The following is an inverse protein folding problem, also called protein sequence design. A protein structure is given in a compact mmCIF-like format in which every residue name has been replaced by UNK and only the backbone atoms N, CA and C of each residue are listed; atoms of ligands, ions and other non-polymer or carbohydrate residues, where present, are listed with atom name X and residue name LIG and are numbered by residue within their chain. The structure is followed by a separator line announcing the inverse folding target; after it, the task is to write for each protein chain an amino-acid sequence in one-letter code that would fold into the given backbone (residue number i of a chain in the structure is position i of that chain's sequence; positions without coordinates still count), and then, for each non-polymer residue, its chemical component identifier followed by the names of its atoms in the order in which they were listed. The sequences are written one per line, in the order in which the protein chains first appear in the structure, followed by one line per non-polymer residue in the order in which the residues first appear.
data_IF_473789855977
#
_entry.id   IF_473789855977
#
_cell.length_a   1.000
_cell.length_b   1.000
_cell.length_c   1.000
_cell.angle_alpha   90.00
_cell.angle_beta   90.00
_cell.angle_gamma   90.00
#
_symmetry.space_group_name_H-M   'P 1'
#
loop_
_entity.id
_entity.type
_entity.pdbx_description
1 polymer ?
#
# COMPACT_ATOMS: atom_id res chain seq x y z
N UNK A 1 16.87 10.76 19.38
CA UNK A 1 15.33 11.43 18.37
C UNK A 1 15.83 10.45 17.36
N UNK A 2 14.25 10.06 16.70
CA UNK A 2 14.42 9.29 16.24
C UNK A 2 14.74 9.87 14.49
N UNK A 3 15.57 8.76 13.82
CA UNK A 3 15.54 9.99 12.37
C UNK A 3 14.04 10.26 11.50
N UNK A 4 14.54 11.29 10.32
CA UNK A 4 13.33 11.97 9.95
C UNK A 4 12.24 10.85 9.48
N UNK A 5 12.71 9.61 8.82
CA UNK A 5 12.14 8.75 7.91
C UNK A 5 11.19 7.82 9.18
N UNK A 6 11.94 7.88 10.53
CA UNK A 6 10.67 7.03 11.75
C UNK A 6 9.76 7.71 11.90
N UNK A 7 9.86 9.00 11.80
CA UNK A 7 8.56 10.09 12.28
C UNK A 7 7.32 10.08 11.54
N UNK A 8 8.31 10.14 9.97
CA UNK A 8 7.16 10.09 8.93
C UNK A 8 6.31 8.54 8.62
N UNK A 9 6.92 7.08 8.83
CA UNK A 9 6.27 6.13 8.52
C UNK A 9 5.01 5.95 10.07
N UNK A 10 5.84 6.33 10.91
CA UNK A 10 4.86 6.70 12.44
C UNK A 10 3.42 7.33 12.13
N UNK A 11 3.95 8.65 11.73
CA UNK A 11 3.01 9.51 11.17
C UNK A 11 2.05 8.63 10.15
N UNK A 12 2.61 8.02 9.33
CA UNK A 12 1.25 7.23 8.26
C UNK A 12 0.71 6.21 8.55
N UNK A 13 1.26 5.62 9.43
CA UNK A 13 0.81 4.63 9.98
C UNK A 13 -0.79 5.00 10.79
N UNK A 14 -0.13 6.12 11.33
CA UNK A 14 -1.41 6.58 12.61
C UNK A 14 -2.74 7.19 11.64
N UNK A 15 -2.00 7.23 10.89
CA UNK A 15 -3.12 8.43 9.82
C UNK A 15 -4.33 7.63 8.81
N UNK A 16 -3.30 6.42 8.61
CA UNK A 16 -4.42 5.42 7.90
C UNK A 16 -4.54 3.86 7.81
N UNK A 17 -3.57 3.60 9.40
CA UNK A 17 -4.21 2.24 10.64
C UNK A 17 -3.50 1.31 9.73
N UNK A 18 -2.28 1.39 9.06
CA UNK A 18 -1.30 0.48 8.00
C UNK A 18 -0.62 0.29 9.25
N UNK A 19 0.36 -0.96 8.44
CA UNK A 19 1.76 -0.92 9.76
C UNK A 19 2.56 -0.91 9.09
N UNK A 20 3.75 -0.48 8.55
CA UNK A 20 4.83 -0.07 7.75
C UNK A 20 6.18 -0.50 8.68
N UNK A 21 7.20 -0.83 7.86
CA UNK A 21 8.34 -1.43 8.03
C UNK A 21 9.33 -0.87 6.92
N UNK A 22 10.69 -0.28 7.63
CA UNK A 22 11.04 0.32 6.54
C UNK A 22 12.96 -0.10 6.59
N UNK A 23 14.07 -0.61 5.38
CA UNK A 23 15.17 -1.03 5.82
C UNK A 23 16.03 -0.34 4.79
N UNK A 24 16.85 0.68 5.41
CA UNK A 24 17.80 0.83 4.50
C UNK A 24 19.80 -0.36 4.48
N UNK A 25 19.51 -1.27 3.72
CA UNK A 25 20.12 -2.34 3.22
C UNK A 25 21.17 -1.61 2.38
N UNK A 26 22.34 -2.31 2.53
CA UNK A 26 23.37 -2.41 2.30
C UNK A 26 23.83 -1.90 0.20
N UNK A 27 23.03 -2.49 -0.50
CA UNK A 27 22.53 -2.68 -1.79
C UNK A 27 21.66 -1.89 -2.49
N UNK A 28 20.54 -2.04 -1.17
CA UNK A 28 18.68 -2.07 -1.88
C UNK A 28 18.12 -1.23 -0.84
N UNK A 29 17.35 -0.37 -0.67
CA UNK A 29 15.90 -0.22 0.01
C UNK A 29 14.84 -0.86 -0.04
N UNK A 30 14.50 -1.40 1.10
CA UNK A 30 12.95 -1.58 0.91
C UNK A 30 11.99 -1.52 1.85
N UNK A 31 10.74 -1.37 1.44
CA UNK A 31 9.52 -0.81 2.23
C UNK A 31 8.61 -1.68 2.31
N UNK A 32 8.08 -2.65 3.63
CA UNK A 32 6.90 -3.60 3.64
C UNK A 32 5.80 -2.42 4.09
N UNK A 33 4.08 -2.79 3.46
CA UNK A 33 3.06 -2.26 3.96
C UNK A 33 2.49 -3.53 4.27
N UNK A 34 1.80 -3.22 5.38
CA UNK A 34 0.38 -4.72 5.59
C UNK A 34 -0.69 -3.55 5.74
N UNK A 35 -1.55 -4.09 5.39
CA UNK A 35 -3.09 -2.98 5.78
C UNK A 35 -3.90 -4.40 5.81
N UNK A 36 -4.43 -3.69 7.05
CA UNK A 36 -5.14 -4.65 7.22
C UNK A 36 -6.72 -4.32 6.58
N UNK A 37 -7.77 -5.30 6.95
CA UNK A 37 -8.68 -5.38 6.00
C UNK A 37 -10.00 -5.20 7.23
N UNK A 38 -10.89 -3.67 7.07
CA UNK A 38 -11.93 -3.47 8.02
C UNK A 38 -12.68 -4.25 6.73
N UNK A 39 -13.15 -5.43 7.25
CA UNK A 39 -14.41 -6.26 7.14
C UNK A 39 -14.79 -7.56 8.21
N UNK A 40 -15.86 -7.15 8.37
CA UNK A 40 -16.75 -8.25 9.84
C UNK A 40 -16.37 -9.51 9.52
N UNK A 41 -15.72 -10.46 8.76
CA UNK A 41 -16.29 -12.38 7.91
C UNK A 41 -14.66 -12.30 8.58
N UNK A 42 -15.00 -13.85 9.13
CA UNK A 42 -13.50 -14.58 9.69
C UNK A 42 -12.51 -14.67 8.91
N UNK A 43 -12.46 -14.24 7.46
CA UNK A 43 -11.09 -14.18 6.48
C UNK A 43 -10.60 -13.31 6.74
N UNK A 44 -9.42 -12.65 7.59
CA UNK A 44 -8.69 -11.59 7.59
C UNK A 44 -7.56 -11.78 5.95
N UNK A 45 -8.42 -11.67 5.09
CA UNK A 45 -7.07 -11.18 3.89
C UNK A 45 -6.24 -10.15 3.96
N UNK A 46 -5.50 -9.98 5.14
CA UNK A 46 -4.45 -9.02 4.69
C UNK A 46 -4.04 -8.74 3.41
N UNK A 47 -4.21 -7.29 3.16
CA UNK A 47 -3.66 -6.72 1.38
C UNK A 47 -2.03 -6.71 2.49
N UNK A 48 -0.93 -6.94 1.75
CA UNK A 48 0.32 -6.18 2.10
C UNK A 48 1.37 -6.23 0.63
N UNK A 49 2.04 -5.10 0.67
CA UNK A 49 2.80 -4.60 -0.51
C UNK A 49 4.33 -4.48 0.15
N UNK A 50 5.59 -4.99 -0.84
CA UNK A 50 7.05 -4.71 -1.14
C UNK A 50 7.42 -4.08 -1.81
N UNK A 51 8.20 -2.95 -1.09
CA UNK A 51 8.77 -1.81 -2.37
C UNK A 51 10.13 -2.19 -2.56
N UNK A 52 10.99 -2.75 -3.17
CA UNK A 52 12.10 -2.86 -3.34
C UNK A 52 12.94 -2.28 -4.40
N UNK A 53 13.87 -1.02 -3.85
CA UNK A 53 14.94 -0.19 -5.19
C UNK A 53 16.49 -0.46 -4.83
N UNK A 54 17.10 -0.48 -5.93
CA UNK A 54 18.44 -0.86 -5.96
C UNK A 54 19.36 0.86 -6.10
N UNK A 55 19.80 0.72 -4.76
CA UNK A 55 20.41 2.57 -4.76
C UNK A 55 21.37 2.46 -6.55
N UNK A 56 21.40 1.51 -7.22
CA UNK A 56 22.22 2.45 -8.18
C UNK A 56 21.56 1.94 -9.30
N UNK A 57 20.16 1.37 -9.37
CA UNK A 57 19.04 0.99 -10.19
C UNK A 57 18.12 2.46 -10.65
N UNK A 58 18.64 3.40 -11.07
CA UNK A 58 17.80 4.69 -11.84
C UNK A 58 16.55 4.99 -11.22
N UNK A 59 16.41 4.36 -9.72
CA UNK A 59 14.86 4.51 -10.01
C UNK A 59 13.68 3.48 -10.16
N UNK A 60 14.30 2.34 -10.71
CA UNK A 60 13.68 1.57 -10.68
C UNK A 60 12.96 0.45 -9.99
N UNK A 61 11.72 0.32 -9.18
CA UNK A 61 11.16 0.04 -7.98
C UNK A 61 10.55 -1.51 -8.52
N UNK A 62 10.55 -2.92 -7.97
CA UNK A 62 10.18 -3.90 -8.00
C UNK A 62 8.69 -3.56 -6.91
N UNK A 63 7.67 -3.94 -7.07
CA UNK A 63 6.98 -3.79 -6.05
C UNK A 63 6.17 -5.83 -5.99
N UNK A 64 5.90 -6.11 -5.08
CA UNK A 64 5.60 -7.04 -4.77
C UNK A 64 4.25 -7.19 -4.04
N UNK A 65 3.44 -7.31 -4.65
CA UNK A 65 1.55 -7.57 -4.25
C UNK A 65 1.65 -8.71 -3.26
N UNK A 66 1.26 -8.67 -1.92
CA UNK A 66 1.11 -9.77 -1.25
C UNK A 66 2.00 -10.86 -1.21
N UNK A 67 2.97 -10.42 -0.60
CA UNK A 67 3.91 -11.42 -0.69
C UNK A 67 3.91 -12.35 -0.19
N UNK A 68 3.07 -13.15 0.37
CA UNK A 68 2.49 -14.18 0.87
C UNK A 68 1.64 -15.32 -0.19
N UNK A 69 1.54 -14.14 -1.27
CA UNK A 69 1.17 -14.96 -2.60
C UNK A 69 1.83 -15.00 -3.54
N UNK A 70 2.48 -16.21 -4.31
CA UNK A 70 3.69 -16.27 -5.14
C UNK A 70 2.93 -15.80 -6.47
N UNK A 71 3.69 -15.16 -7.34
CA UNK A 71 3.48 -14.37 -8.13
C UNK A 71 2.88 -13.17 -9.02
N UNK A 72 2.98 -12.25 -7.73
CA UNK A 72 2.31 -11.16 -7.82
C UNK A 72 3.42 -9.51 -7.78
N UNK A 73 4.00 -9.46 -8.72
CA UNK A 73 5.13 -8.07 -8.76
C UNK A 73 4.89 -7.51 -10.23
N UNK A 74 5.15 -5.89 -9.71
CA UNK A 74 5.45 -5.50 -10.86
C UNK A 74 6.37 -4.47 -10.78
N UNK A 75 7.27 -4.11 -11.66
CA UNK A 75 8.32 -3.39 -12.02
C UNK A 75 8.11 -1.45 -12.47
N UNK A 76 7.93 -1.01 -11.67
CA UNK A 76 7.88 0.47 -11.76
C UNK A 76 9.09 1.50 -12.33
N UNK A 77 9.35 2.28 -12.41
CA UNK A 77 9.98 3.66 -13.07
C UNK A 77 9.53 5.09 -12.26
N UNK A 78 10.67 5.01 -11.02
CA UNK A 78 9.76 6.33 -10.72
C UNK A 78 10.85 7.33 -10.76
N UNK A 79 11.81 7.23 -11.46
CA UNK A 79 12.74 8.12 -11.58
C UNK A 79 14.34 7.87 -10.27
N UNK A 80 15.32 8.93 -10.85
CA UNK A 80 15.91 8.95 -9.68
C UNK A 80 15.92 8.94 -8.57
N UNK A 81 16.35 8.26 -7.03
CA UNK A 81 16.22 8.58 -5.73
C UNK A 81 17.95 8.83 -5.51
N UNK A 82 18.24 9.85 -4.96
CA UNK A 82 18.98 10.05 -4.45
C UNK A 82 19.75 9.32 -2.53
N UNK A 83 19.01 9.24 -2.08
CA UNK A 83 19.10 8.18 -0.54
C UNK A 83 17.57 7.54 -0.63
N UNK A 84 17.46 6.96 0.92
CA UNK A 84 16.81 6.24 1.26
C UNK A 84 14.98 6.69 1.95
N UNK A 85 15.61 8.34 2.49
CA UNK A 85 14.77 9.49 2.64
C UNK A 85 13.30 9.68 1.74
N UNK A 86 14.37 10.07 0.31
CA UNK A 86 13.50 10.34 -1.11
C UNK A 86 12.78 9.03 -1.51
N UNK A 87 13.35 7.65 -1.14
CA UNK A 87 12.76 6.58 -1.35
C UNK A 87 11.50 6.10 -0.76
N UNK A 88 11.50 6.31 0.77
CA UNK A 88 10.49 6.09 1.63
C UNK A 88 9.38 7.01 1.03
N UNK A 89 9.75 8.69 1.01
CA UNK A 89 8.65 9.87 0.34
C UNK A 89 7.91 9.79 -0.64
N UNK A 90 8.72 8.90 -1.32
CA UNK A 90 7.76 8.16 -3.02
C UNK A 90 6.81 6.87 -2.29
N UNK A 91 7.69 5.64 -1.87
CA UNK A 91 6.56 4.63 -1.04
C UNK A 91 5.41 5.36 -0.64
N UNK A 92 5.86 6.47 0.29
CA UNK A 92 4.65 6.91 1.02
C UNK A 92 3.08 7.59 0.11
N UNK A 93 3.45 8.10 -0.94
CA UNK A 93 2.77 8.63 -1.97
C UNK A 93 2.19 7.49 -2.74
N UNK A 94 2.94 6.89 -3.32
CA UNK A 94 2.28 5.41 -4.06
C UNK A 94 1.02 4.67 -2.59
N UNK A 95 1.40 4.62 -1.93
CA UNK A 95 0.35 3.67 -0.98
C UNK A 95 -0.53 4.59 -0.36
N UNK A 96 -0.45 5.83 -0.65
CA UNK A 96 -1.71 6.92 -0.30
C UNK A 96 -2.69 6.90 -1.84
N UNK A 97 -2.32 6.96 -2.46
CA UNK A 97 -3.26 6.24 -3.88
C UNK A 97 -3.77 4.60 -3.38
N UNK A 98 -2.99 3.73 -3.52
CA UNK A 98 -3.66 2.68 -2.72
C UNK A 98 -4.57 2.49 -1.46
N UNK A 99 -4.34 3.12 -0.29
CA UNK A 99 -5.28 3.60 0.59
C UNK A 99 -6.43 4.01 0.00
N UNK A 100 -6.51 4.89 -0.99
CA UNK A 100 -7.80 5.90 -1.36
C UNK A 100 -8.61 4.87 -2.47
N UNK A 101 -7.93 3.52 -3.15
CA UNK A 101 -8.58 2.93 -4.04
C UNK A 101 -9.12 2.22 -3.21
N UNK A 102 -8.33 1.57 -1.97
CA UNK A 102 -8.98 -0.05 -1.17
C UNK A 102 -10.49 0.98 -0.31
N UNK A 103 -10.01 2.30 -0.15
CA UNK A 103 -11.40 2.58 1.25
C UNK A 103 -13.02 3.34 0.10
N UNK A 104 -12.25 3.20 -1.36
CA UNK A 104 -13.53 3.61 -2.71
C UNK A 104 -14.30 2.07 -2.49
N UNK A 105 -13.33 0.76 -2.57
CA UNK A 105 -13.85 -0.29 -2.64
C UNK A 105 -14.06 -1.10 -1.96
N UNK A 106 -13.95 -0.08 -0.45
CA UNK A 106 -15.07 -0.87 0.67
C UNK A 106 -16.30 0.17 0.99
N UNK A 107 -16.71 0.63 -0.10
CA UNK A 107 -17.98 1.17 -0.21
C UNK A 107 -19.03 0.16 0.26
N UNK A 108 -19.77 -0.39 1.01
CA UNK A 108 -20.58 -1.39 0.27
C UNK A 108 -21.68 -0.83 -0.91
N UNK A 109 -21.83 -1.36 -1.62
CA UNK A 109 -22.29 -0.92 -3.05
C UNK A 109 -23.31 -0.03 -2.83
N UNK A 110 -24.03 0.72 -3.69
CA UNK A 110 -24.93 1.71 -3.44
C UNK A 110 -25.84 0.40 -3.87
N UNK A 111 -26.86 0.77 -3.16
CA UNK A 111 -28.34 -0.14 -3.01
C UNK A 111 -28.35 -0.65 -4.34
N UNK A 112 -28.85 -1.62 -4.93
CA UNK A 112 -29.73 -1.67 -5.67
C UNK A 112 -30.84 -1.75 -5.35
N UNK A 113 -31.07 -0.95 -5.91
CA UNK A 113 -32.51 -0.46 -5.28
C UNK A 113 -33.64 -1.46 -6.31
N UNK A 114 -34.16 -2.52 -6.05
CA UNK A 114 -34.57 -3.96 -6.35
C UNK A 114 -35.95 -2.24 -7.31
N UNK A 115 -35.91 -2.91 -8.45
CA UNK A 115 -37.12 -1.85 -9.08
C UNK A 115 -38.58 -2.58 -8.75
N UNK A 116 -38.94 -1.73 -8.10
CA UNK A 116 -40.28 -1.89 -7.00
C UNK A 116 -41.53 -0.78 -8.19
N UNK A 117 -42.04 -2.21 -8.97
CA UNK A 117 -43.05 -1.60 -9.65
C UNK A 117 -43.99 -2.90 -9.80
N UNK A 118 -45.07 -3.22 -9.04
CA UNK A 118 -46.38 -3.31 -9.54
C UNK A 118 -46.83 -3.95 -10.63
N UNK A 119 -47.91 -4.68 -10.32
CA UNK A 119 -49.10 -5.14 -10.09
C UNK A 119 -49.33 -6.43 -10.26
N UNK A 120 -50.26 -6.53 -9.24
CA UNK A 120 -51.21 -8.16 -9.14
C UNK A 120 -52.38 -7.62 -9.67
N UNK A 121 -52.82 -8.54 -10.16
CA UNK A 121 -54.49 -8.56 -11.36
C UNK A 121 -55.59 -9.06 -10.41
#
# INVERSE_FOLDING_TARGET
MYPPTEKLLKKFEQEHEIYLEARDQKSYWEVFAKMPKKIDSLHNAHRSKKYISGREQEGNVLIIQNPEVYGNYTIEQWGPMANFDEFVEKVLVALEEDVIEYESDCKPGDEVQAPTDIRAG
#
